data_IF_561453231690
#
_entry.id   IF_561453231690
#
_cell.length_a   1.000
_cell.length_b   1.000
_cell.length_c   1.000
_cell.angle_alpha   90.00
_cell.angle_beta   90.00
_cell.angle_gamma   90.00
#
_symmetry.space_group_name_H-M   'P 1'
#
loop_
_entity.id
_entity.type
_entity.pdbx_description
1 polymer ?
#
# COMPACT_ATOMS: atom_id res chain seq x y z
N UNK A 1 -1.09 -9.79 -5.86
CA UNK A 1 -1.66 -8.54 -4.53
C UNK A 1 -0.34 -9.19 -3.59
N UNK A 2 0.15 -8.01 -3.28
CA UNK A 2 1.64 -8.09 -2.64
C UNK A 2 0.72 -8.80 -1.38
N UNK A 3 1.40 -9.79 -0.67
CA UNK A 3 1.27 -10.98 0.29
C UNK A 3 1.21 -10.53 1.54
N UNK A 4 1.95 -9.25 1.56
CA UNK A 4 1.63 -8.38 2.98
C UNK A 4 0.19 -7.49 2.85
N UNK A 5 -0.44 -7.49 1.82
CA UNK A 5 -1.64 -6.78 2.24
C UNK A 5 -2.70 -7.78 2.13
N UNK A 6 -2.54 -9.14 1.91
CA UNK A 6 -3.57 -10.40 1.46
C UNK A 6 -3.57 -10.70 3.12
N UNK A 7 -2.16 -10.71 3.95
CA UNK A 7 -1.86 -11.05 5.31
C UNK A 7 -2.89 -10.41 6.20
N UNK A 8 -3.48 -9.22 6.09
CA UNK A 8 -3.82 -8.30 6.74
C UNK A 8 -4.78 -8.30 7.33
N UNK A 9 -5.02 -8.37 9.06
CA UNK A 9 -6.16 -8.97 9.70
C UNK A 9 -7.23 -8.90 9.42
N UNK A 10 -8.72 -9.29 10.18
CA UNK A 10 -10.11 -8.48 8.64
C UNK A 10 -10.38 -7.45 9.51
N UNK A 11 -10.16 -6.81 10.61
CA UNK A 11 -10.39 -5.41 11.23
C UNK A 11 -9.82 -4.18 10.54
N UNK A 12 -8.78 -4.57 9.87
CA UNK A 12 -7.84 -3.57 9.34
C UNK A 12 -8.72 -3.71 7.57
N UNK A 13 -8.71 -4.95 7.10
CA UNK A 13 -9.64 -5.05 6.02
C UNK A 13 -10.46 -4.32 5.84
N UNK A 14 -11.82 -4.24 7.09
CA UNK A 14 -13.03 -3.61 7.17
C UNK A 14 -12.69 -2.28 6.71
N UNK A 15 -11.74 -1.53 7.15
CA UNK A 15 -11.47 -0.32 7.81
C UNK A 15 -10.93 0.44 6.21
N UNK A 16 -10.15 -0.58 5.07
CA UNK A 16 -9.75 0.00 3.88
C UNK A 16 -9.90 -0.18 2.89
N UNK A 17 -10.16 0.27 1.76
CA UNK A 17 -10.05 -0.15 0.22
C UNK A 17 -8.67 -0.44 -0.14
N UNK A 18 -8.64 -1.63 -0.89
CA UNK A 18 -7.02 -2.35 -1.41
C UNK A 18 -7.16 -2.10 -2.58
N UNK A 19 -6.24 -1.47 -2.89
CA UNK A 19 -5.75 -1.35 -4.67
C UNK A 19 -4.84 -2.16 -4.78
N UNK A 20 -4.41 -2.72 -6.07
CA UNK A 20 -3.54 -3.14 -6.69
C UNK A 20 -3.50 -2.78 -8.28
N UNK A 21 -1.89 -2.40 -8.36
CA UNK A 21 -1.83 -1.54 -10.01
C UNK A 21 -0.16 -2.63 -9.99
N UNK A 22 -0.95 -2.99 -11.53
CA UNK A 22 0.78 -4.28 -12.41
C UNK A 22 1.50 -3.21 -12.80
N UNK A 23 2.85 -3.33 -12.85
CA UNK A 23 3.66 -2.43 -13.22
C UNK A 23 3.58 -2.41 -14.90
N UNK A 24 3.30 -3.51 -15.21
CA UNK A 24 3.32 -4.33 -16.84
C UNK A 24 1.85 -3.53 -17.19
N UNK A 25 0.95 -3.09 -16.61
CA UNK A 25 0.00 -2.05 -17.17
C UNK A 25 0.20 -0.45 -16.95
N UNK A 26 -0.52 0.07 -18.46
CA UNK A 26 -0.48 1.54 -18.92
C UNK A 26 -1.12 2.33 -17.45
N UNK A 27 -2.32 1.40 -16.73
CA UNK A 27 -2.50 2.61 -15.44
C UNK A 27 -1.64 2.32 -14.17
N UNK A 28 -1.06 0.90 -14.62
CA UNK A 28 -0.19 1.08 -12.72
C UNK A 28 1.28 1.52 -13.19
N UNK A 29 1.79 1.86 -14.18
CA UNK A 29 2.79 2.78 -14.68
C UNK A 29 2.14 4.15 -14.45
N UNK A 30 0.89 4.32 -14.96
CA UNK A 30 0.64 5.84 -14.81
C UNK A 30 0.53 6.25 -12.81
N UNK A 31 0.06 5.04 -12.39
CA UNK A 31 -0.45 5.16 -11.04
C UNK A 31 0.78 5.64 -10.14
N UNK A 32 2.04 4.62 -10.05
CA UNK A 32 3.39 4.80 -10.10
C UNK A 32 3.96 6.08 -9.82
N UNK A 33 3.98 6.78 -11.06
CA UNK A 33 4.15 7.98 -11.39
C UNK A 33 3.50 9.07 -11.01
N UNK A 34 2.31 8.96 -10.53
CA UNK A 34 1.19 10.32 -9.74
C UNK A 34 1.59 9.86 -8.22
N UNK A 35 2.22 8.70 -7.96
CA UNK A 35 2.68 8.54 -6.36
C UNK A 35 4.18 8.92 -6.10
N UNK A 36 4.72 9.25 -7.69
CA UNK A 36 6.04 9.59 -7.35
C UNK A 36 6.91 8.93 -6.94
N UNK A 37 6.60 7.97 -6.54
CA UNK A 37 7.24 6.54 -6.65
C UNK A 37 8.41 6.09 -7.72
N UNK A 38 9.79 5.41 -6.95
CA UNK A 38 11.10 5.68 -7.72
C UNK A 38 11.35 4.09 -7.63
N UNK A 39 10.69 3.19 -6.60
CA UNK A 39 11.30 1.93 -6.79
C UNK A 39 10.07 1.20 -5.97
N UNK A 40 10.22 -0.01 -7.09
CA UNK A 40 9.29 -1.41 -6.30
C UNK A 40 10.12 -2.18 -5.42
N UNK A 41 9.23 -2.94 -4.37
CA UNK A 41 7.75 -2.91 -4.08
C UNK A 41 7.28 -1.15 -3.48
N UNK A 42 5.67 -0.38 -4.10
CA UNK A 42 6.19 0.79 -3.57
C UNK A 42 4.56 0.40 -2.67
N UNK A 43 4.03 1.22 -1.22
CA UNK A 43 2.68 1.30 -0.93
C UNK A 43 2.76 2.37 -0.40
N UNK A 44 1.01 3.07 -0.98
CA UNK A 44 0.80 4.17 -0.73
C UNK A 44 -0.89 3.91 0.46
N UNK A 45 -1.07 4.45 0.92
CA UNK A 45 -1.81 4.82 1.69
C UNK A 45 -2.34 6.39 1.80
N UNK A 46 -3.66 6.39 1.56
CA UNK A 46 -4.95 7.38 0.43
C UNK A 46 -4.09 8.44 -0.42
N UNK A 47 -3.22 7.54 -0.93
CA UNK A 47 -2.41 8.20 -2.70
C UNK A 47 -1.03 8.82 -2.05
N UNK A 48 -0.33 8.94 -0.57
CA UNK A 48 0.77 9.42 -0.05
C UNK A 48 1.51 8.25 0.00
N UNK A 49 2.72 7.96 -0.37
CA UNK A 49 3.63 7.04 -0.44
C UNK A 49 4.11 6.90 0.98
N UNK A 50 4.04 5.86 1.13
CA UNK A 50 4.10 5.13 2.70
C UNK A 50 5.66 4.44 3.08
N UNK A 51 5.28 3.48 1.80
CA UNK A 51 6.99 2.26 1.58
C UNK A 51 7.01 2.27 0.32
N UNK A 52 8.50 2.54 0.43
CA UNK A 52 9.19 2.31 -1.16
C UNK A 52 10.59 1.44 -0.82
N UNK A 53 10.19 0.52 -2.10
CA UNK A 53 11.78 -0.36 -2.01
C UNK A 53 12.06 -1.44 -1.26
N UNK A 54 10.74 -1.67 0.34
CA UNK A 54 11.07 -2.60 0.88
C UNK A 54 9.60 -2.96 1.10
N UNK A 55 9.13 -4.28 1.51
CA UNK A 55 7.99 -4.80 1.93
C UNK A 55 8.03 -4.70 3.23
N UNK A 56 7.31 -3.45 3.80
CA UNK A 56 7.09 -3.95 5.53
C UNK A 56 6.95 -4.75 6.07
N UNK A 57 7.23 -5.47 7.44
CA UNK A 57 6.81 -6.16 7.95
C UNK A 57 5.37 -5.79 8.75
N UNK A 58 4.33 -7.02 8.74
CA UNK A 58 2.86 -6.74 8.80
C UNK A 58 2.54 -5.56 9.59
N UNK A 59 3.20 -5.61 11.34
CA UNK A 59 2.94 -4.94 12.44
C UNK A 59 2.97 -3.34 11.93
N UNK A 60 3.86 -2.71 10.75
CA UNK A 60 4.46 -1.90 10.58
C UNK A 60 3.49 -1.29 9.72
N UNK A 61 2.83 -2.24 8.91
CA UNK A 61 1.95 -1.69 7.95
C UNK A 61 0.55 -1.52 8.55
N UNK A 62 0.09 -2.56 9.40
CA UNK A 62 -0.86 -2.05 10.59
C UNK A 62 -0.89 -0.92 11.37
N UNK A 63 0.44 -0.59 11.98
CA UNK A 63 0.64 0.49 12.63
C UNK A 63 0.07 1.76 11.37
N UNK A 64 0.70 2.08 10.73
CA UNK A 64 0.37 3.00 9.79
C UNK A 64 -0.85 3.25 9.41
N UNK A 65 -1.55 2.42 8.91
CA UNK A 65 -2.95 2.27 8.69
C UNK A 65 -4.09 2.79 10.35
N UNK A 66 -3.82 1.99 11.32
CA UNK A 66 -3.92 2.21 12.51
C UNK A 66 -3.97 3.68 12.81
N UNK A 67 -2.52 4.31 12.57
CA UNK A 67 -2.08 5.72 13.08
C UNK A 67 -2.83 6.51 12.08
N UNK A 68 -3.42 6.43 10.73
CA UNK A 68 -3.75 7.13 10.01
C UNK A 68 -5.44 7.22 10.47
N UNK A 69 -6.43 6.01 10.57
CA UNK A 69 -7.75 5.95 10.53
C UNK A 69 -7.98 5.64 12.31
N UNK A 70 -7.75 5.16 13.03
CA UNK A 70 -7.98 6.06 14.46
C UNK A 70 -7.99 6.97 15.12
N UNK A 71 -8.60 8.37 14.77
CA UNK A 71 -8.80 9.35 15.16
C UNK A 71 -9.74 9.72 15.18
#
# INVERSE_FOLDING_TARGET
MAEAVKALPQEIKDIIEVHEWDMRTREGIKRFLELKAKSLPSIALDNELVFEAVIPPQEDLIAAIKARYAG
#
